data_IF_274904339744
#
_entry.id   IF_274904339744
#
_cell.length_a   1.000
_cell.length_b   1.000
_cell.length_c   1.000
_cell.angle_alpha   90.00
_cell.angle_beta   90.00
_cell.angle_gamma   90.00
#
_symmetry.space_group_name_H-M   'P 1'
#
loop_
_entity.id
_entity.type
_entity.pdbx_description
1 polymer ?
#
# COMPACT_ATOMS: atom_id res chain seq x y z
N UNK A 1 -7.61 37.97 54.59
CA UNK A 1 -6.78 36.55 54.02
C UNK A 1 -5.72 36.86 53.29
N UNK A 2 -4.81 37.08 53.70
CA UNK A 2 -3.29 37.21 53.13
C UNK A 2 -3.41 35.78 52.74
N UNK A 3 -2.83 35.60 51.68
CA UNK A 3 -1.68 34.45 51.26
C UNK A 3 -0.55 34.46 50.54
N UNK A 4 0.56 35.10 50.29
CA UNK A 4 1.78 35.09 49.57
C UNK A 4 2.02 33.84 48.83
N UNK A 5 2.18 34.16 47.55
CA UNK A 5 3.58 33.08 47.23
C UNK A 5 4.03 33.33 45.22
N UNK A 6 5.71 33.48 45.35
CA UNK A 6 6.02 34.17 44.59
C UNK A 6 6.62 32.99 43.63
N UNK A 7 7.05 33.37 42.61
CA UNK A 7 8.27 32.73 41.94
C UNK A 7 8.67 31.59 42.07
N UNK A 8 8.60 30.95 40.50
CA UNK A 8 10.10 30.05 39.93
C UNK A 8 10.46 30.06 39.13
N UNK A 9 11.34 30.36 38.54
CA UNK A 9 12.07 30.40 36.88
C UNK A 9 12.75 29.29 36.99
N UNK A 10 12.84 28.49 35.91
CA UNK A 10 14.04 27.62 35.28
C UNK A 10 13.55 26.69 34.43
N UNK A 11 13.95 27.31 33.16
CA UNK A 11 15.11 27.27 32.44
C UNK A 11 15.98 25.97 32.86
N UNK A 12 16.33 24.91 31.94
CA UNK A 12 16.47 23.81 31.86
C UNK A 12 17.91 23.97 30.53
N UNK A 13 18.78 24.73 30.15
CA UNK A 13 19.80 24.24 29.18
C UNK A 13 20.87 23.99 30.07
N UNK A 14 21.78 22.92 29.72
CA UNK A 14 23.26 22.26 29.48
C UNK A 14 23.64 21.16 28.92
N UNK A 15 24.07 21.31 28.04
CA UNK A 15 25.59 20.45 27.81
C UNK A 15 25.91 19.24 27.85
N UNK A 16 25.76 18.16 27.01
CA UNK A 16 27.09 17.84 26.20
C UNK A 16 28.07 16.70 26.91
N UNK A 17 27.82 15.39 25.84
CA UNK A 17 29.40 15.03 26.06
C UNK A 17 28.96 13.55 25.65
N UNK A 18 29.27 13.25 24.29
CA UNK A 18 29.91 11.91 23.96
C UNK A 18 30.42 11.80 22.57
N UNK A 19 31.44 12.04 22.13
CA UNK A 19 32.31 11.81 21.13
C UNK A 19 33.00 10.62 21.03
N UNK A 20 32.76 9.84 20.08
CA UNK A 20 33.88 8.72 19.90
C UNK A 20 33.71 7.15 20.48
N UNK A 21 33.21 6.51 20.30
CA UNK A 21 33.45 4.75 19.97
C UNK A 21 33.74 3.83 18.98
N UNK A 22 35.06 4.63 17.90
CA UNK A 22 35.10 3.60 16.58
C UNK A 22 35.50 2.15 17.47
N UNK A 23 35.24 1.24 17.38
CA UNK A 23 35.48 0.21 16.92
C UNK A 23 35.07 -0.93 17.25
N UNK A 24 35.40 -2.04 16.06
CA UNK A 24 34.95 -3.25 15.98
C UNK A 24 33.65 -3.88 16.17
N UNK A 25 32.79 -4.33 15.15
CA UNK A 25 32.24 -5.39 14.75
C UNK A 25 32.29 -5.82 13.40
N UNK A 26 33.03 -6.42 12.22
CA UNK A 26 32.96 -6.60 11.41
C UNK A 26 32.69 -7.90 10.78
N UNK A 27 30.78 -7.67 10.88
CA UNK A 27 30.41 -8.75 10.25
C UNK A 27 29.85 -8.91 9.11
N UNK A 28 30.79 -9.04 8.01
CA UNK A 28 30.56 -9.00 6.36
C UNK A 28 29.16 -10.30 6.68
N UNK A 29 28.10 -9.71 6.02
CA UNK A 29 26.77 -10.01 5.91
C UNK A 29 26.78 -10.40 4.17
N UNK A 30 26.51 -11.24 3.82
CA UNK A 30 26.95 -11.66 2.31
C UNK A 30 25.40 -10.88 1.72
N UNK A 31 25.29 -10.09 1.12
CA UNK A 31 24.09 -9.29 0.86
C UNK A 31 23.90 -10.09 -0.42
N UNK A 32 23.10 -11.10 -0.52
CA UNK A 32 22.86 -11.85 -1.89
C UNK A 32 21.76 -10.94 -2.04
N UNK A 33 22.43 -9.86 -2.85
CA UNK A 33 21.12 -8.72 -4.03
C UNK A 33 20.43 -9.96 -4.48
N UNK A 34 19.74 -10.52 -4.51
CA UNK A 34 19.13 -11.42 -5.33
C UNK A 34 18.21 -9.90 -6.71
N UNK A 35 18.63 -9.96 -7.81
CA UNK A 35 18.07 -9.06 -8.54
C UNK A 35 16.53 -9.17 -8.36
N UNK A 36 15.76 -8.14 -7.77
CA UNK A 36 14.37 -7.61 -7.90
C UNK A 36 13.86 -7.55 -8.97
N UNK A 37 14.05 -8.81 -10.08
CA UNK A 37 13.36 -9.28 -11.23
C UNK A 37 11.66 -8.27 -11.00
N UNK A 38 11.76 -7.31 -11.03
CA UNK A 38 10.23 -6.68 -11.51
C UNK A 38 9.86 -7.26 -13.02
N UNK A 39 9.90 -8.95 -13.22
CA UNK A 39 9.43 -9.45 -14.22
C UNK A 39 8.02 -8.72 -14.03
N UNK A 40 7.93 -8.30 -15.38
CA UNK A 40 5.95 -7.80 -15.64
C UNK A 40 5.85 -9.26 -16.45
N UNK A 41 5.89 -10.01 -15.53
CA UNK A 41 5.19 -12.02 -16.30
C UNK A 41 3.77 -11.97 -16.61
N UNK A 42 3.81 -11.45 -17.33
CA UNK A 42 2.18 -12.00 -18.41
C UNK A 42 1.64 -12.72 -17.49
N UNK A 43 0.36 -12.33 -16.94
CA UNK A 43 -0.65 -13.33 -16.28
C UNK A 43 -0.74 -14.94 -17.28
N UNK A 44 -1.14 -15.97 -16.83
CA UNK A 44 -1.18 -17.20 -17.46
C UNK A 44 -2.48 -16.81 -18.02
N UNK A 45 -2.60 -17.91 -18.80
CA UNK A 45 -4.15 -17.62 -20.04
C UNK A 45 -5.49 -17.49 -18.77
N UNK A 46 -6.24 -16.96 -19.54
CA UNK A 46 -7.39 -16.62 -18.68
C UNK A 46 -7.25 -15.61 -17.49
N UNK A 47 -6.20 -15.37 -17.12
CA UNK A 47 -6.10 -13.68 -16.09
C UNK A 47 -5.68 -13.04 -16.57
N UNK A 48 -6.13 -11.89 -15.14
CA UNK A 48 -5.47 -10.47 -15.40
C UNK A 48 -4.46 -10.19 -14.20
N UNK A 49 -3.61 -9.73 -14.50
CA UNK A 49 -2.76 -9.06 -13.53
C UNK A 49 -3.21 -8.04 -12.46
N UNK A 50 -3.20 -8.07 -10.96
CA UNK A 50 -3.70 -7.58 -10.35
C UNK A 50 -2.27 -6.61 -9.72
N UNK A 51 -2.17 -5.42 -9.15
CA UNK A 51 -0.55 -4.79 -8.60
C UNK A 51 -0.87 -3.80 -7.83
N UNK A 52 -0.34 -4.28 -6.07
CA UNK A 52 -0.58 -3.90 -4.90
C UNK A 52 0.62 -2.69 -5.09
N UNK A 53 0.09 -2.03 -4.85
CA UNK A 53 1.20 -0.65 -4.40
C UNK A 53 0.65 -0.16 -2.90
N UNK A 54 1.72 0.49 -2.44
CA UNK A 54 2.14 1.14 -1.17
C UNK A 54 1.46 0.31 -0.09
N UNK A 55 0.55 0.71 0.86
CA UNK A 55 -0.32 -0.04 1.76
C UNK A 55 -0.60 -1.18 1.51
N UNK A 56 -2.07 -1.02 0.12
CA UNK A 56 -1.98 -2.59 -0.54
C UNK A 56 -0.71 -3.34 -0.37
N UNK A 57 0.13 -3.37 -0.60
CA UNK A 57 1.35 -3.93 -1.02
C UNK A 57 1.72 -4.41 0.06
N UNK A 58 2.10 -3.77 1.34
CA UNK A 58 2.51 -4.14 3.04
C UNK A 58 1.16 -5.22 3.25
N UNK A 59 -0.48 -4.51 2.69
CA UNK A 59 -1.36 -5.57 3.10
C UNK A 59 -1.82 -7.07 2.90
N UNK A 60 -1.23 -6.97 1.22
CA UNK A 60 -1.13 -8.64 1.07
C UNK A 60 -0.09 -8.92 1.02
N UNK A 61 0.78 -8.40 1.03
CA UNK A 61 2.43 -8.83 0.95
C UNK A 61 2.71 -9.48 -0.22
N UNK A 62 2.26 -8.68 -1.30
CA UNK A 62 2.67 -8.90 -2.64
C UNK A 62 2.28 -7.55 -3.26
N UNK A 63 2.89 -7.60 -4.51
CA UNK A 63 3.17 -6.73 -5.54
C UNK A 63 2.38 -6.81 -6.52
N UNK A 64 2.51 -8.10 -6.84
CA UNK A 64 1.55 -8.67 -8.19
C UNK A 64 0.87 -9.98 -7.53
N UNK A 65 -0.43 -10.02 -7.87
CA UNK A 65 -0.64 -11.68 -8.10
C UNK A 65 -1.09 -11.73 -9.86
N UNK A 66 -1.67 -12.50 -9.79
CA UNK A 66 -3.05 -13.23 -11.47
C UNK A 66 -4.30 -13.43 -10.41
N UNK A 67 -5.10 -13.00 -11.29
CA UNK A 67 -6.75 -13.31 -10.74
C UNK A 67 -6.97 -13.81 -12.24
N UNK A 68 -8.11 -15.06 -11.85
CA UNK A 68 -9.06 -15.18 -13.01
C UNK A 68 -9.62 -13.99 -14.03
N UNK A 69 -9.75 -14.10 -15.01
CA UNK A 69 -10.58 -13.03 -16.09
C UNK A 69 -11.57 -14.10 -16.36
N UNK A 70 -12.65 -13.36 -17.47
CA UNK A 70 -12.87 -12.27 -17.08
C UNK A 70 -13.56 -11.73 -16.03
N UNK A 71 -13.43 -10.35 -15.10
CA UNK A 71 -14.05 -10.08 -14.15
C UNK A 71 -15.33 -8.56 -13.92
N UNK A 72 -15.74 -8.82 -13.73
CA UNK A 72 -16.74 -7.52 -13.70
C UNK A 72 -16.43 -6.76 -12.58
N UNK A 73 -15.63 -5.32 -13.23
CA UNK A 73 -15.13 -4.24 -12.44
C UNK A 73 -16.35 -4.35 -10.84
N UNK A 74 -17.18 -4.18 -10.62
CA UNK A 74 -18.09 -4.33 -9.31
C UNK A 74 -17.69 -5.21 -8.62
N UNK A 75 -17.53 -6.54 -8.98
CA UNK A 75 -16.76 -7.33 -8.31
C UNK A 75 -15.35 -7.97 -7.88
N UNK A 76 -14.85 -6.87 -7.97
CA UNK A 76 -13.25 -6.51 -8.05
C UNK A 76 -13.08 -6.69 -6.71
N UNK A 77 -13.37 -5.90 -5.70
CA UNK A 77 -13.74 -5.24 -4.42
C UNK A 77 -13.79 -6.55 -3.26
N UNK A 78 -15.09 -6.83 -3.86
CA UNK A 78 -15.61 -8.65 -3.56
C UNK A 78 -14.53 -9.30 -3.50
N UNK A 79 -13.82 -9.63 -4.76
CA UNK A 79 -12.91 -10.80 -4.67
C UNK A 79 -11.73 -10.36 -4.29
N UNK A 80 -11.27 -9.40 -3.91
CA UNK A 80 -10.35 -9.18 -2.97
C UNK A 80 -10.58 -9.52 -1.39
N UNK A 81 -11.81 -8.96 -1.23
CA UNK A 81 -12.11 -8.98 0.51
C UNK A 81 -12.21 -10.42 0.55
N UNK A 82 -12.33 -11.03 -0.06
CA UNK A 82 -13.06 -13.00 0.37
C UNK A 82 -11.20 -13.26 0.30
N UNK A 83 -10.35 -13.19 -0.06
CA UNK A 83 -8.87 -13.47 -0.18
C UNK A 83 -8.25 -12.69 0.65
N UNK A 84 -8.42 -11.82 1.06
CA UNK A 84 -7.80 -10.93 1.88
C UNK A 84 -8.38 -10.23 3.12
N UNK A 85 -8.93 -10.88 4.13
CA UNK A 85 -10.15 -9.97 5.25
C UNK A 85 -10.01 -8.83 5.34
N UNK A 86 -11.08 -7.96 5.65
CA UNK A 86 -10.75 -6.40 5.76
C UNK A 86 -10.33 -5.18 5.15
N UNK A 87 -9.54 -6.09 4.25
CA UNK A 87 -8.62 -5.20 2.76
C UNK A 87 -9.67 -4.29 2.29
N UNK A 88 -11.31 -4.47 2.43
CA UNK A 88 -12.07 -3.30 1.86
C UNK A 88 -12.24 -2.34 2.76
N UNK A 89 -12.22 -2.02 3.72
CA UNK A 89 -12.41 -1.24 4.82
C UNK A 89 -11.15 -0.29 5.09
N UNK A 90 -9.97 -1.23 5.21
CA UNK A 90 -8.70 -0.43 5.39
C UNK A 90 -7.84 0.14 4.32
N UNK A 91 -8.32 -0.43 3.30
CA UNK A 91 -7.24 -0.23 1.76
C UNK A 91 -8.28 0.45 0.36
N UNK A 92 -9.21 -0.53 -0.05
CA UNK A 92 -9.80 -0.15 -1.17
C UNK A 92 -11.07 0.28 -1.29
N UNK A 93 -11.88 1.58 -0.22
CA UNK A 93 -12.48 1.94 0.25
C UNK A 93 -12.15 3.73 -0.09
N UNK A 94 -10.92 3.89 0.00
CA UNK A 94 -9.84 5.19 0.32
C UNK A 94 -8.86 4.86 -1.11
N UNK A 95 -9.29 4.33 -1.89
CA UNK A 95 -7.98 3.60 -2.77
C UNK A 95 -8.72 4.23 -4.48
N UNK A 96 -7.49 4.10 -5.60
CA UNK A 96 -8.09 4.79 -6.71
C UNK A 96 -7.56 3.45 -7.35
N UNK A 97 -8.63 2.62 -8.30
CA UNK A 97 -8.04 1.32 -9.57
C UNK A 97 -8.12 2.15 -11.14
N UNK A 98 -7.05 1.46 -11.24
CA UNK A 98 -6.80 1.77 -12.82
C UNK A 98 -6.79 0.65 -13.56
N UNK A 99 -6.82 0.64 -14.80
CA UNK A 99 -6.89 -0.99 -15.83
C UNK A 99 -5.97 0.03 -17.04
N UNK A 100 -4.92 -0.93 -17.54
CA UNK A 100 -3.98 -0.42 -18.67
C UNK A 100 -3.56 1.07 -18.14
N UNK A 101 -2.87 1.48 -16.97
CA UNK A 101 -3.08 2.56 -16.78
C UNK A 101 -4.07 3.81 -16.99
N UNK A 102 -5.44 3.03 -17.18
CA UNK A 102 -6.40 4.04 -17.10
C UNK A 102 -7.31 4.00 -16.00
N UNK A 103 -7.80 5.54 -15.62
CA UNK A 103 -8.55 5.61 -13.95
C UNK A 103 -9.50 4.92 -14.74
N UNK A 104 -10.26 4.26 -13.55
CA UNK A 104 -11.66 3.78 -13.42
C UNK A 104 -12.84 4.61 -12.57
N UNK A 105 -13.66 4.80 -12.74
CA UNK A 105 -14.79 5.01 -11.93
C UNK A 105 -15.43 3.36 -11.51
N UNK A 106 -15.19 3.61 -9.47
CA UNK A 106 -15.34 1.90 -9.27
C UNK A 106 -17.28 2.18 -8.50
N UNK A 107 -18.16 1.41 -9.56
CA UNK A 107 -19.44 1.20 -9.92
C UNK A 107 -20.08 1.28 -8.10
N UNK A 108 -20.54 2.64 -7.79
CA UNK A 108 -20.94 2.97 -6.25
C UNK A 108 -22.68 2.33 -6.25
N UNK A 109 -22.70 1.14 -6.11
CA UNK A 109 -24.21 0.60 -6.28
C UNK A 109 -24.45 -0.40 -7.23
N UNK A 110 -26.20 -1.30 -6.89
CA UNK A 110 -26.47 -2.63 -7.68
C UNK A 110 -26.82 -1.68 -8.76
N UNK A 111 -27.21 -0.74 -8.93
CA UNK A 111 -28.11 -0.30 -10.71
C UNK A 111 -27.77 1.28 -11.09
N UNK A 112 -26.25 1.71 -11.31
CA UNK A 112 -26.16 2.63 -12.12
C UNK A 112 -25.85 2.30 -13.31
N UNK A 113 -26.92 2.45 -14.43
CA UNK A 113 -27.49 1.93 -15.96
C UNK A 113 -26.32 2.26 -16.60
N UNK A 114 -24.62 2.53 -16.05
CA UNK A 114 -23.17 2.54 -16.31
C UNK A 114 -23.27 1.00 -17.13
N UNK A 115 -22.38 1.55 -18.12
CA UNK A 115 -22.11 0.37 -19.12
C UNK A 115 -20.86 -1.16 -18.39
N UNK A 116 -21.31 -2.34 -18.35
CA UNK A 116 -20.73 -2.96 -17.47
C UNK A 116 -19.09 -3.07 -17.63
N UNK A 117 -18.23 -2.59 -17.31
CA UNK A 117 -17.21 -3.11 -17.40
C UNK A 117 -16.51 -3.97 -16.68
N UNK A 118 -15.49 -4.48 -17.76
CA UNK A 118 -15.24 -5.93 -17.65
C UNK A 118 -14.03 -5.72 -17.45
N UNK A 119 -13.05 -6.37 -16.61
CA UNK A 119 -11.56 -7.02 -16.43
C UNK A 119 -11.11 -7.67 -17.56
N UNK A 120 -10.78 -8.09 -18.28
CA UNK A 120 -10.24 -8.86 -19.42
C UNK A 120 -9.12 -9.95 -19.08
N UNK A 121 -8.67 -11.14 -19.84
CA UNK A 121 -8.20 -11.53 -20.02
C UNK A 121 -6.23 -10.84 -20.44
N UNK A 122 -4.99 -10.60 -19.64
CA UNK A 122 -4.35 -9.66 -19.92
C UNK A 122 -3.65 -8.34 -19.73
N UNK A 123 -5.27 -8.04 -18.77
CA UNK A 123 -5.62 -6.85 -18.52
C UNK A 123 -4.50 -6.44 -17.04
N UNK A 124 -3.63 -5.02 -16.84
CA UNK A 124 -2.95 -4.45 -15.61
C UNK A 124 -4.18 -3.80 -14.55
N UNK A 125 -4.34 -4.34 -13.55
CA UNK A 125 -5.29 -3.52 -12.91
C UNK A 125 -4.38 -3.17 -11.24
N UNK A 126 -4.33 -1.82 -11.42
CA UNK A 126 -3.86 -1.57 -9.75
C UNK A 126 -4.39 -0.85 -8.81
N UNK A 127 -4.24 -0.98 -8.14
CA UNK A 127 -5.04 -0.75 -6.27
C UNK A 127 -4.02 0.38 -6.28
N UNK A 128 -4.20 1.75 -6.10
CA UNK A 128 -3.38 3.03 -5.70
C UNK A 128 -4.12 3.25 -4.44
N UNK A 129 -3.57 3.17 -3.51
CA UNK A 129 -3.99 4.27 -2.04
C UNK A 129 -3.13 5.25 -2.07
N UNK A 130 -3.85 6.30 -1.12
CA UNK A 130 -3.83 7.59 -0.86
C UNK A 130 -2.30 7.57 -0.67
N UNK A 131 -1.21 7.82 -1.47
CA UNK A 131 0.26 8.64 -0.94
C UNK A 131 0.39 9.23 -0.18
N UNK A 132 0.96 8.96 1.15
CA UNK A 132 1.25 9.69 2.15
C UNK A 132 2.49 10.91 1.77
N UNK A 133 2.55 11.86 1.22
CA UNK A 133 3.80 12.67 1.35
C UNK A 133 4.52 12.81 2.47
N UNK A 134 5.29 11.63 2.72
CA UNK A 134 6.18 11.72 3.64
C UNK A 134 7.30 12.86 3.96
#
# INVERSE_FOLDING_TARGET
>A
MHVTTAMQRSQITCHSANQAFLLSKNISIPTSILPVTMTSSNPPKGHFNILFFAAAGSFTSKHVESLPAPLPLKKLFETLEERYKGIKESILDHSLVTINLTYVDMPSGEDDGSEELIIKEGDEVAIIPPVSSG
#
